data_IF_725592451508
#
_entry.id   IF_725592451508
#
_cell.length_a   1.000
_cell.length_b   1.000
_cell.length_c   1.000
_cell.angle_alpha   90.00
_cell.angle_beta   90.00
_cell.angle_gamma   90.00
#
_symmetry.space_group_name_H-M   'P 1'
#
loop_
_entity.id
_entity.type
_entity.pdbx_description
1 polymer ?
#
# COMPACT_ATOMS: atom_id res chain seq x y z
N UNK A 1 21.60 -17.10 -14.30
CA UNK A 1 23.12 -17.09 -14.01
C UNK A 1 23.54 -15.45 -13.50
N UNK A 2 23.91 -15.18 -12.01
CA UNK A 2 25.08 -14.31 -11.86
C UNK A 2 26.41 -14.39 -12.34
N UNK A 3 26.68 -14.17 -13.06
CA UNK A 3 28.46 -14.19 -13.57
C UNK A 3 29.60 -13.00 -12.82
N UNK A 4 28.43 -12.27 -11.72
CA UNK A 4 29.69 -11.30 -11.34
C UNK A 4 29.13 -10.99 -10.05
N UNK A 5 29.64 -11.14 -8.92
CA UNK A 5 29.98 -10.58 -7.25
C UNK A 5 30.36 -9.04 -6.99
N UNK A 6 29.96 -7.92 -7.10
CA UNK A 6 30.51 -6.93 -6.37
C UNK A 6 30.55 -6.50 -4.90
N UNK A 7 31.63 -6.64 -4.08
CA UNK A 7 31.27 -6.29 -2.87
C UNK A 7 31.05 -4.41 -2.92
N UNK A 8 29.72 -4.48 -2.53
CA UNK A 8 29.04 -2.98 -2.23
C UNK A 8 29.27 -2.14 -0.34
N UNK A 9 30.35 -1.48 -0.35
CA UNK A 9 30.34 -0.86 0.84
C UNK A 9 29.78 -0.96 2.03
N UNK A 10 30.01 -1.12 3.28
CA UNK A 10 29.09 -0.68 4.72
C UNK A 10 28.17 0.88 4.72
N UNK A 11 28.34 1.56 4.26
CA UNK A 11 27.94 3.05 4.62
C UNK A 11 26.98 2.99 3.33
N UNK A 12 26.19 2.40 2.71
CA UNK A 12 25.19 2.38 1.65
C UNK A 12 23.49 2.10 2.47
N UNK A 13 23.38 3.46 1.97
CA UNK A 13 22.17 3.70 2.83
C UNK A 13 20.56 2.96 1.63
N UNK A 14 20.85 2.89 0.34
CA UNK A 14 20.17 2.38 -0.25
C UNK A 14 20.59 2.03 -1.47
N UNK A 15 19.91 0.57 -2.45
CA UNK A 15 20.59 0.47 -3.80
C UNK A 15 19.44 0.02 -4.33
N UNK A 16 19.21 0.41 -5.53
CA UNK A 16 17.83 0.19 -6.48
C UNK A 16 18.58 0.11 -7.95
N UNK A 17 18.10 -0.53 -8.88
CA UNK A 17 18.20 -0.38 -10.26
C UNK A 17 17.40 0.91 -10.76
N UNK A 18 18.69 1.77 -11.75
CA UNK A 18 18.02 2.92 -12.26
C UNK A 18 17.50 2.39 -13.37
N UNK A 19 16.47 3.07 -13.76
CA UNK A 19 15.25 3.21 -15.50
C UNK A 19 15.53 3.96 -15.80
N UNK A 20 16.55 4.04 -17.18
CA UNK A 20 16.57 5.30 -18.29
C UNK A 20 14.72 5.40 -18.82
N UNK A 21 14.58 7.35 -18.13
CA UNK A 21 13.76 7.46 -18.27
C UNK A 21 12.61 7.54 -17.35
N UNK A 22 12.71 7.12 -16.30
CA UNK A 22 11.80 6.69 -15.18
C UNK A 22 11.88 8.25 -14.64
N UNK A 23 10.57 8.77 -14.61
CA UNK A 23 10.23 10.55 -14.17
C UNK A 23 9.67 10.20 -13.03
N UNK A 24 9.10 9.31 -12.43
CA UNK A 24 8.26 8.84 -11.49
C UNK A 24 8.89 8.47 -10.39
N UNK A 25 9.91 7.97 -10.16
CA UNK A 25 10.90 7.71 -8.92
C UNK A 25 10.87 8.95 -8.32
N UNK A 26 10.89 9.78 -7.39
CA UNK A 26 10.91 10.76 -6.73
C UNK A 26 11.30 10.56 -5.73
N UNK A 27 12.83 11.19 -5.34
CA UNK A 27 13.64 10.81 -4.13
C UNK A 27 13.48 11.79 -3.09
N UNK A 28 13.39 11.57 -1.69
CA UNK A 28 13.00 12.40 -0.87
C UNK A 28 14.13 12.19 0.35
N UNK A 29 14.50 13.20 0.33
CA UNK A 29 16.12 13.42 1.38
C UNK A 29 16.19 14.75 2.11
N UNK A 30 17.02 13.90 3.46
CA UNK A 30 17.71 15.09 4.14
C UNK A 30 18.95 14.73 4.61
N UNK A 31 19.43 16.10 4.41
CA UNK A 31 20.71 16.02 4.30
C UNK A 31 21.37 17.44 5.45
N UNK A 32 22.87 16.96 6.32
CA UNK A 32 23.40 17.81 7.09
C UNK A 32 24.74 18.33 5.80
N UNK A 33 24.40 19.83 6.18
CA UNK A 33 25.36 20.51 4.91
C UNK A 33 26.92 20.55 5.93
N UNK A 34 28.05 19.47 6.15
CA UNK A 34 29.07 19.88 6.78
C UNK A 34 28.89 19.03 8.22
N UNK A 35 30.02 19.05 9.32
CA UNK A 35 29.83 18.44 10.95
C UNK A 35 28.73 19.02 11.52
N UNK A 36 28.69 20.05 12.13
CA UNK A 36 27.70 20.94 12.80
C UNK A 36 26.83 22.15 11.86
N UNK A 37 26.50 21.62 10.75
CA UNK A 37 26.22 22.24 9.50
C UNK A 37 24.37 22.33 9.19
N UNK A 38 23.72 22.79 9.22
CA UNK A 38 22.06 23.37 8.58
C UNK A 38 21.66 21.89 8.18
N UNK A 39 20.77 21.42 8.41
CA UNK A 39 19.88 19.90 7.70
C UNK A 39 19.26 21.23 6.77
N UNK A 40 18.86 20.48 5.52
CA UNK A 40 18.21 20.60 4.37
C UNK A 40 17.44 19.79 4.09
N UNK A 41 16.12 19.94 3.19
CA UNK A 41 14.97 19.24 2.98
C UNK A 41 15.35 18.64 1.65
N UNK A 42 14.79 18.04 0.69
CA UNK A 42 14.35 18.37 -0.31
C UNK A 42 13.61 16.68 -1.44
N UNK A 43 13.47 17.62 -2.35
CA UNK A 43 12.57 16.19 -3.46
C UNK A 43 13.29 16.01 -4.64
N UNK A 44 13.68 15.38 -5.04
CA UNK A 44 14.11 15.60 -6.44
C UNK A 44 14.21 13.67 -7.33
N UNK A 45 13.89 14.37 -8.57
CA UNK A 45 14.16 13.39 -9.68
C UNK A 45 15.37 12.86 -10.38
N UNK A 46 16.02 11.79 -10.62
CA UNK A 46 16.97 11.53 -11.34
C UNK A 46 16.96 11.20 -12.57
N UNK A 47 16.37 11.89 -13.74
CA UNK A 47 16.07 11.63 -15.08
C UNK A 47 17.10 11.12 -15.46
N UNK A 48 18.66 11.44 -15.71
CA UNK A 48 19.64 11.29 -15.98
C UNK A 48 20.65 10.84 -15.38
N UNK A 49 21.01 9.76 -15.71
CA UNK A 49 22.39 8.85 -14.73
C UNK A 49 23.54 8.70 -16.23
N UNK A 50 24.91 8.84 -16.22
CA UNK A 50 25.76 8.81 -16.90
C UNK A 50 26.59 7.52 -15.93
N UNK A 51 26.99 5.91 -16.50
CA UNK A 51 27.62 5.08 -16.17
C UNK A 51 28.88 5.47 -15.17
N UNK A 52 29.28 4.79 -14.14
CA UNK A 52 30.38 4.95 -13.52
C UNK A 52 30.84 6.39 -13.19
N UNK A 53 29.75 7.49 -12.74
CA UNK A 53 30.02 8.94 -12.79
C UNK A 53 29.25 9.00 -11.28
N UNK A 54 29.67 9.37 -10.35
CA UNK A 54 29.39 9.66 -8.98
C UNK A 54 28.48 11.17 -9.14
N UNK A 55 28.14 11.24 -7.98
CA UNK A 55 27.06 12.87 -7.93
C UNK A 55 26.79 13.04 -6.59
N UNK A 56 27.50 13.92 -5.96
CA UNK A 56 26.88 14.42 -4.43
C UNK A 56 25.57 14.88 -4.73
N UNK A 57 25.06 14.71 -3.63
CA UNK A 57 23.46 14.44 -2.90
C UNK A 57 23.37 15.61 -2.28
N UNK A 58 24.71 16.15 -1.74
CA UNK A 58 24.90 17.12 -0.34
C UNK A 58 25.33 18.72 -0.83
N UNK A 59 26.12 19.32 -0.47
CA UNK A 59 27.12 20.51 -0.86
C UNK A 59 28.62 20.42 -1.09
N UNK A 60 28.90 19.33 -1.36
CA UNK A 60 30.15 18.80 -0.82
C UNK A 60 30.69 19.35 0.05
N UNK A 61 30.72 19.81 1.23
CA UNK A 61 31.54 20.23 2.12
C UNK A 61 31.66 19.40 3.20
N UNK A 62 32.99 18.96 3.54
CA UNK A 62 33.38 17.68 4.22
C UNK A 62 32.30 17.37 5.57
N UNK A 63 32.60 16.09 5.69
CA UNK A 63 31.93 15.67 6.87
C UNK A 63 30.09 15.74 6.74
N UNK A 64 29.58 16.45 5.66
CA UNK A 64 27.54 16.23 5.24
C UNK A 64 27.66 14.40 5.28
N UNK A 65 26.52 14.80 5.31
CA UNK A 65 25.94 13.35 5.97
C UNK A 65 24.40 13.30 5.31
N UNK A 66 24.11 12.39 5.02
CA UNK A 66 22.53 11.95 4.60
C UNK A 66 22.01 11.47 6.12
N UNK A 67 20.95 12.05 6.37
CA UNK A 67 19.77 11.90 7.15
C UNK A 67 18.96 10.69 7.54
N UNK A 68 18.38 11.28 6.33
CA UNK A 68 17.23 10.27 5.72
C UNK A 68 17.27 10.88 4.50
N UNK A 69 16.65 8.97 3.92
CA UNK A 69 16.24 8.86 1.79
C UNK A 69 15.62 7.58 1.77
N UNK A 70 14.60 7.83 1.28
CA UNK A 70 13.57 7.16 0.14
C UNK A 70 13.78 7.33 -0.92
N UNK A 71 13.13 6.27 -1.74
CA UNK A 71 13.04 6.05 -3.18
C UNK A 71 11.77 5.66 -3.29
N UNK A 72 10.81 6.56 -4.23
CA UNK A 72 9.14 6.65 -4.23
C UNK A 72 8.88 6.70 -5.59
N UNK A 73 8.23 5.17 -5.91
CA UNK A 73 8.63 4.77 -7.65
C UNK A 73 7.18 5.62 -8.44
N UNK A 74 6.33 6.35 -7.30
CA UNK A 74 5.22 6.95 -7.80
C UNK A 74 5.05 8.46 -7.41
N UNK A 75 6.23 9.10 -6.70
CA UNK A 75 6.36 9.80 -6.11
C UNK A 75 5.76 10.34 -5.00
N UNK A 76 5.16 9.54 -4.15
CA UNK A 76 5.01 9.25 -2.68
C UNK A 76 5.65 10.48 -1.99
N UNK A 77 4.83 11.23 -0.86
CA UNK A 77 5.42 11.89 -0.31
C UNK A 77 4.85 11.96 1.51
N UNK A 78 5.95 10.98 1.79
CA UNK A 78 5.87 10.44 3.25
C UNK A 78 6.06 12.01 4.63
N UNK A 79 5.48 12.05 5.47
CA UNK A 79 5.36 12.97 6.78
C UNK A 79 6.61 11.96 7.68
N UNK A 80 7.59 13.16 7.80
CA UNK A 80 8.61 12.42 8.89
C UNK A 80 9.19 13.46 10.16
N UNK A 81 8.87 13.22 11.52
CA UNK A 81 9.42 13.00 12.48
C UNK A 81 10.66 13.60 12.31
N UNK A 82 11.19 14.69 13.17
CA UNK A 82 12.42 15.27 13.19
C UNK A 82 12.43 15.49 14.44
N UNK A 83 13.68 14.86 15.52
CA UNK A 83 13.80 14.83 16.94
C UNK A 83 15.45 15.74 16.60
N UNK A 84 15.39 16.89 17.66
CA UNK A 84 16.76 17.51 17.85
C UNK A 84 17.34 17.46 18.84
N UNK A 85 18.32 17.81 19.04
CA UNK A 85 19.44 17.62 20.15
C UNK A 85 19.38 18.92 21.13
N UNK A 86 19.04 18.36 22.34
CA UNK A 86 18.47 19.61 23.58
C UNK A 86 20.25 20.43 23.60
N UNK A 87 19.95 21.75 23.18
CA UNK A 87 21.21 22.79 23.71
C UNK A 87 21.18 23.21 24.70
N UNK A 88 21.99 23.79 25.67
CA UNK A 88 22.18 23.81 27.17
C UNK A 88 21.29 25.62 27.23
N UNK A 89 21.08 26.46 26.05
CA UNK A 89 20.06 27.69 25.67
C UNK A 89 19.01 27.38 25.65
N UNK A 90 18.52 25.74 25.09
CA UNK A 90 16.91 25.53 25.25
C UNK A 90 16.47 24.69 26.20
N UNK A 91 17.10 24.31 27.23
CA UNK A 91 16.60 23.17 28.27
C UNK A 91 15.60 23.91 29.18
N UNK A 92 14.69 25.64 28.89
CA UNK A 92 13.74 25.97 29.32
C UNK A 92 12.65 25.48 28.83
N UNK A 93 12.34 25.37 27.24
CA UNK A 93 11.30 24.91 26.60
C UNK A 93 11.61 23.16 25.77
N UNK A 94 10.98 22.58 26.74
CA UNK A 94 10.48 21.17 25.58
C UNK A 94 9.78 21.27 24.77
N UNK A 95 8.80 22.58 24.45
CA UNK A 95 8.52 22.62 23.16
C UNK A 95 8.81 23.02 21.99
N UNK A 96 9.00 22.05 20.62
CA UNK A 96 10.05 22.68 19.77
C UNK A 96 11.30 22.03 19.26
N UNK A 97 11.14 20.97 20.69
CA UNK A 97 12.50 19.88 20.00
C UNK A 97 11.97 18.89 19.13
N UNK A 98 10.86 18.57 19.08
CA UNK A 98 10.02 17.63 17.96
C UNK A 98 9.13 18.25 16.76
N UNK A 99 9.43 18.35 15.31
CA UNK A 99 8.83 18.72 15.18
C UNK A 99 8.03 17.20 13.81
N UNK A 100 7.29 17.62 12.83
CA UNK A 100 7.24 16.92 11.86
C UNK A 100 7.12 17.85 9.91
N UNK A 101 7.73 17.20 9.54
CA UNK A 101 7.63 17.91 7.91
C UNK A 101 7.05 16.76 6.82
N UNK A 102 5.86 17.02 6.12
CA UNK A 102 5.90 16.74 5.17
C UNK A 102 6.18 16.85 3.99
N UNK A 103 6.66 16.36 3.03
CA UNK A 103 7.53 16.02 1.98
C UNK A 103 6.75 16.84 0.66
N UNK A 104 5.00 16.71 0.91
CA UNK A 104 4.27 16.93 -0.28
C UNK A 104 4.53 18.62 0.04
N UNK A 105 4.42 19.36 0.87
CA UNK A 105 5.16 20.94 0.78
C UNK A 105 6.10 21.25 -0.36
N UNK A 106 7.26 20.00 -0.69
CA UNK A 106 8.12 20.50 -1.25
C UNK A 106 7.73 20.20 -2.89
N UNK A 107 8.46 21.03 -3.81
CA UNK A 107 8.62 21.05 -5.03
C UNK A 107 9.80 20.10 -5.48
N UNK A 108 9.33 19.01 -6.08
CA UNK A 108 10.27 18.52 -7.22
C UNK A 108 11.54 19.37 -7.72
N UNK A 109 12.77 19.16 -7.49
CA UNK A 109 13.60 19.41 -8.46
C UNK A 109 14.49 18.37 -8.66
N UNK A 110 15.66 19.22 -9.48
CA UNK A 110 16.59 18.49 -9.86
C UNK A 110 17.76 17.78 -8.85
N UNK A 111 18.18 16.91 -8.71
CA UNK A 111 19.41 16.27 -7.74
C UNK A 111 19.90 16.95 -7.06
N UNK A 112 20.52 17.76 -8.04
CA UNK A 112 21.42 19.37 -7.62
C UNK A 112 20.97 19.83 -6.81
N UNK A 113 19.60 20.39 -6.58
CA UNK A 113 18.92 21.26 -6.18
C UNK A 113 19.60 21.09 -4.61
N UNK A 114 20.02 22.28 -3.65
CA UNK A 114 20.66 22.73 -2.13
C UNK A 114 18.73 21.65 -1.28
N UNK A 115 17.60 22.51 -1.60
CA UNK A 115 16.36 21.96 -1.42
C UNK A 115 16.46 22.97 -0.13
N UNK A 116 15.36 22.97 0.76
CA UNK A 116 14.79 24.15 1.79
C UNK A 116 15.87 23.81 2.91
N UNK A 117 16.16 24.89 4.17
CA UNK A 117 16.03 24.24 5.20
C UNK A 117 15.23 24.10 6.19
N UNK A 118 15.33 22.45 6.59
CA UNK A 118 14.65 21.79 7.29
C UNK A 118 14.98 22.25 8.72
N UNK A 119 16.32 22.69 9.97
CA UNK A 119 16.31 22.93 10.79
C UNK A 119 17.68 23.69 10.61
N UNK A 120 17.96 24.65 11.37
CA UNK A 120 19.65 24.85 12.00
C UNK A 120 20.25 24.62 13.12
N UNK A 121 19.08 23.57 13.81
CA UNK A 121 19.82 23.02 15.16
C UNK A 121 20.09 21.34 14.78
N UNK A 122 21.15 21.06 15.39
CA UNK A 122 21.84 19.83 15.49
C UNK A 122 19.92 18.66 15.46
N UNK A 123 20.32 17.82 14.37
CA UNK A 123 19.32 16.59 14.01
C UNK A 123 19.70 15.57 15.46
N UNK A 124 19.02 15.28 16.48
CA UNK A 124 19.19 13.81 17.13
C UNK A 124 18.26 12.83 16.36
N UNK A 125 17.30 12.73 15.72
CA UNK A 125 16.62 11.40 14.54
C UNK A 125 16.08 12.17 13.58
N UNK A 126 15.68 11.19 12.55
CA UNK A 126 14.53 11.48 11.57
C UNK A 126 13.72 10.12 11.43
N UNK A 127 12.93 10.14 11.87
CA UNK A 127 11.81 8.77 11.16
C UNK A 127 10.81 9.37 10.98
N UNK A 128 10.30 7.71 9.79
CA UNK A 128 9.32 8.14 8.75
C UNK A 128 8.00 7.88 10.26
N UNK A 129 7.22 9.04 10.02
CA UNK A 129 5.40 9.13 11.05
C UNK A 129 4.26 8.07 10.16
N UNK A 130 4.30 8.84 9.01
CA UNK A 130 3.36 8.64 8.02
C UNK A 130 3.96 8.33 6.35
N UNK A 131 3.36 7.19 6.21
CA UNK A 131 3.33 6.43 4.73
C UNK A 131 3.28 7.89 4.04
N UNK A 132 3.46 7.88 2.47
CA UNK A 132 2.99 9.09 1.58
C UNK A 132 2.30 8.88 0.66
N UNK A 133 1.41 9.64 0.30
CA UNK A 133 0.37 8.92 -1.09
C UNK A 133 1.31 9.93 -2.35
N UNK A 134 1.14 9.85 -3.90
CA UNK A 134 1.58 10.11 -5.30
C UNK A 134 1.27 11.63 -4.71
N UNK A 135 1.95 12.44 -5.14
CA UNK A 135 1.89 13.86 -5.66
C UNK A 135 1.65 13.81 -7.18
N UNK A 136 1.98 12.71 -8.02
CA UNK A 136 2.30 12.87 -9.18
C UNK A 136 0.88 12.94 -10.24
N UNK A 137 0.03 12.64 -9.71
CA UNK A 137 -1.61 12.21 -10.34
C UNK A 137 -1.14 10.19 -10.68
N UNK A 138 -2.46 9.83 -11.03
CA UNK A 138 -2.62 8.58 -11.70
C UNK A 138 -1.85 8.49 -12.40
N UNK A 139 -1.89 6.98 -12.95
CA UNK A 139 -1.33 6.58 -13.81
C UNK A 139 -2.32 5.25 -15.04
N UNK A 140 -2.96 5.28 -15.83
CA UNK A 140 -3.83 4.85 -16.32
C UNK A 140 -3.03 3.53 -16.74
N UNK A 141 -3.85 2.24 -16.22
CA UNK A 141 -3.22 0.67 -16.65
C UNK A 141 -4.20 0.25 -17.49
N UNK A 142 -3.36 -0.42 -18.33
CA UNK A 142 -3.77 -1.44 -19.26
C UNK A 142 -3.65 -3.01 -19.21
N UNK A 143 -4.39 -3.53 -19.42
CA UNK A 143 -3.90 -5.17 -19.62
C UNK A 143 -4.31 -6.12 -20.99
N UNK A 144 -3.14 -6.36 -21.32
CA UNK A 144 -3.54 -6.71 -22.45
C UNK A 144 -3.27 -8.51 -22.80
N UNK A 145 -4.54 -8.77 -22.93
CA UNK A 145 -4.88 -10.08 -22.69
C UNK A 145 -4.03 -11.50 -24.21
N UNK A 146 -3.49 -10.33 -25.00
CA UNK A 146 -2.78 -11.43 -26.14
C UNK A 146 -1.08 -11.73 -25.10
N UNK A 147 -0.53 -11.05 -24.49
CA UNK A 147 1.22 -10.81 -23.71
C UNK A 147 0.85 -11.44 -22.29
N UNK A 148 -0.47 -11.53 -21.89
CA UNK A 148 -0.69 -11.41 -20.53
C UNK A 148 0.21 -10.45 -19.25
N UNK A 149 -0.18 -8.83 -19.57
CA UNK A 149 1.08 -7.91 -19.52
C UNK A 149 0.31 -6.75 -18.87
N UNK A 150 0.71 -6.08 -18.07
CA UNK A 150 0.31 -4.36 -17.66
C UNK A 150 0.69 -3.92 -18.61
N UNK A 151 0.28 -2.42 -19.34
CA UNK A 151 1.21 -1.79 -19.98
C UNK A 151 0.44 -0.33 -19.56
N UNK A 152 1.18 0.54 -20.11
CA UNK A 152 0.56 2.14 -20.27
C UNK A 152 0.17 2.85 -21.59
N UNK A 153 0.12 1.84 -22.31
CA UNK A 153 0.30 2.59 -24.17
C UNK A 153 -1.21 2.09 -24.61
N UNK A 154 -2.64 2.58 -23.56
CA UNK A 154 -3.70 2.17 -24.07
C UNK A 154 -3.85 1.13 -25.11
N UNK A 155 -3.57 -0.03 -24.74
CA UNK A 155 -3.58 -1.55 -25.16
C UNK A 155 -4.56 -2.67 -24.35
N UNK A 156 -5.43 -2.98 -24.78
CA UNK A 156 -6.11 -4.35 -24.16
C UNK A 156 -7.42 -3.43 -23.45
N UNK A 157 -7.40 -4.19 -21.84
CA UNK A 157 -8.62 -3.86 -21.38
C UNK A 157 -7.96 -2.58 -20.06
N UNK A 158 -8.74 -1.64 -20.40
CA UNK A 158 -8.68 -0.18 -19.14
C UNK A 158 -9.01 -0.75 -17.59
N UNK A 159 -7.71 -0.87 -16.85
CA UNK A 159 -8.61 -1.37 -15.48
C UNK A 159 -8.33 -0.38 -14.54
N UNK A 160 -8.39 1.11 -14.84
CA UNK A 160 -8.15 1.89 -14.14
C UNK A 160 -7.01 3.14 -14.12
N UNK A 161 -7.13 3.93 -13.40
CA UNK A 161 -6.24 4.61 -13.12
C UNK A 161 -5.42 5.10 -11.46
N UNK A 162 -4.42 4.44 -11.52
CA UNK A 162 -3.74 3.71 -10.25
C UNK A 162 -2.67 4.56 -9.76
N UNK A 163 -2.68 4.76 -8.29
CA UNK A 163 -2.11 5.92 -8.17
C UNK A 163 -1.31 4.96 -6.72
N UNK A 164 0.40 5.25 -5.82
CA UNK A 164 0.86 5.25 -4.90
C UNK A 164 0.77 3.62 -4.54
N UNK A 165 0.05 3.24 -3.56
CA UNK A 165 0.04 1.81 -3.19
C UNK A 165 -1.15 0.64 -3.81
N UNK A 166 -1.76 1.38 -4.84
CA UNK A 166 -3.19 0.83 -5.49
C UNK A 166 -2.59 -0.76 -5.80
N UNK A 167 -3.16 -1.73 -5.94
CA UNK A 167 -2.89 -3.25 -6.19
C UNK A 167 -3.70 -3.70 -7.54
N UNK A 168 -3.39 -4.71 -8.03
CA UNK A 168 -4.28 -5.37 -9.07
C UNK A 168 -4.40 -6.40 -8.20
N UNK A 169 -5.94 -6.52 -7.89
CA UNK A 169 -6.64 -8.15 -7.92
C UNK A 169 -6.46 -9.14 -9.11
N UNK A 170 -5.95 -9.86 -8.39
CA UNK A 170 -5.98 -11.44 -9.82
C UNK A 170 -6.65 -12.51 -9.02
N UNK A 171 -7.82 -13.24 -9.69
CA UNK A 171 -8.23 -14.35 -9.67
C UNK A 171 -8.12 -14.88 -10.22
N UNK A 172 -7.72 -16.21 -10.67
CA UNK A 172 -7.17 -17.33 -11.45
C UNK A 172 -8.56 -18.51 -11.87
N UNK A 173 -8.90 -19.17 -12.48
CA UNK A 173 -10.13 -19.92 -12.85
C UNK A 173 -9.65 -21.25 -11.42
N UNK A 174 -9.05 -21.65 -11.32
CA UNK A 174 -8.81 -22.80 -10.35
C UNK A 174 -9.01 -22.22 -8.31
N UNK A 175 -9.71 -21.02 -8.55
CA UNK A 175 -9.88 -19.93 -7.05
C UNK A 175 -8.62 -19.50 -6.45
N UNK A 176 -7.67 -19.33 -7.41
CA UNK A 176 -6.49 -18.76 -6.81
C UNK A 176 -6.37 -17.40 -6.54
N UNK A 177 -6.12 -16.53 -5.63
CA UNK A 177 -6.43 -15.13 -5.64
C UNK A 177 -4.89 -14.43 -4.83
N UNK A 178 -4.79 -13.57 -5.66
CA UNK A 178 -3.57 -12.63 -4.84
C UNK A 178 -3.93 -11.15 -5.60
N UNK A 179 -3.06 -10.19 -4.90
CA UNK A 179 -2.56 -8.72 -5.01
C UNK A 179 -1.08 -8.75 -5.19
N UNK A 180 -0.78 -7.89 -6.29
CA UNK A 180 0.56 -7.54 -6.88
C UNK A 180 0.43 -5.71 -6.94
N UNK A 181 1.53 -5.31 -7.30
CA UNK A 181 1.55 -4.27 -7.47
C UNK A 181 1.31 -3.95 -9.46
N UNK A 182 1.01 -2.57 -9.80
CA UNK A 182 0.96 -2.10 -11.05
C UNK A 182 1.28 -2.21 -12.28
N UNK A 183 2.77 -2.92 -11.50
CA UNK A 183 4.32 -2.41 -12.89
C UNK A 183 3.72 -3.37 -13.81
N UNK A 184 4.17 -2.90 -15.11
CA UNK A 184 4.47 -3.70 -16.40
C UNK A 184 5.31 -4.59 -16.49
N UNK A 185 6.16 -4.76 -15.42
CA UNK A 185 6.92 -6.22 -15.70
C UNK A 185 6.69 -7.38 -15.02
N UNK A 186 5.15 -6.80 -14.64
CA UNK A 186 4.62 -8.33 -14.12
C UNK A 186 4.12 -9.32 -15.22
N UNK A 187 4.13 -10.48 -14.86
CA UNK A 187 3.30 -11.25 -15.70
C UNK A 187 2.21 -12.16 -15.35
N UNK A 188 1.09 -12.54 -16.02
CA UNK A 188 -0.06 -12.93 -15.58
C UNK A 188 -0.09 -14.73 -16.31
N UNK A 189 -0.71 -15.11 -15.11
CA UNK A 189 -1.49 -16.36 -15.94
C UNK A 189 -2.12 -16.69 -16.27
N UNK A 190 -2.02 -17.80 -17.47
CA UNK A 190 -3.01 -18.10 -18.68
C UNK A 190 -4.79 -18.26 -18.42
N UNK A 191 -4.81 -18.89 -17.45
CA UNK A 191 -5.94 -18.98 -16.33
C UNK A 191 -6.54 -18.66 -15.47
N UNK A 192 -6.20 -16.91 -16.28
CA UNK A 192 -6.75 -15.74 -15.33
C UNK A 192 -8.26 -15.84 -15.74
N UNK A 193 -8.91 -15.59 -14.58
CA UNK A 193 -10.73 -15.26 -14.19
C UNK A 193 -11.39 -13.38 -14.39
N UNK A 194 -10.11 -13.35 -13.46
CA UNK A 194 -10.24 -11.78 -12.76
C UNK A 194 -9.30 -11.06 -12.90
N UNK A 195 -8.90 -10.08 -13.39
CA UNK A 195 -7.52 -9.12 -13.44
C UNK A 195 -8.85 -7.73 -13.47
N UNK A 196 -8.13 -6.51 -11.90
CA UNK A 196 -8.56 -5.36 -11.87
C UNK A 196 -7.86 -4.88 -10.93
N UNK A 197 -8.54 -3.29 -10.25
CA UNK A 197 -7.87 -2.58 -9.61
C UNK A 197 -8.44 -3.28 -8.32
N UNK A 198 -7.67 -3.41 -7.40
CA UNK A 198 -8.42 -3.78 -5.84
C UNK A 198 -9.42 -2.95 -5.35
N UNK A 199 -10.60 -3.62 -5.00
CA UNK A 199 -10.79 -2.30 -4.48
C UNK A 199 -11.46 -3.49 -2.63
N UNK A 200 -11.02 -3.11 -1.42
CA UNK A 200 -10.94 -3.77 -0.21
C UNK A 200 -12.77 -3.87 0.38
N UNK A 201 -13.54 -2.93 -0.63
CA UNK A 201 -14.90 -2.50 0.20
C UNK A 201 -15.89 -3.81 -0.83
N UNK A 202 -15.32 -4.50 -1.80
CA UNK A 202 -16.16 -4.72 -2.87
C UNK A 202 -16.38 -6.35 -2.41
N UNK A 203 -17.71 -6.33 -2.42
CA UNK A 203 -18.37 -7.82 -1.60
C UNK A 203 -18.19 -8.71 -3.27
N UNK A 204 -17.71 -10.16 -3.36
CA UNK A 204 -17.93 -10.87 -4.06
C UNK A 204 -18.75 -11.73 -3.29
N UNK A 205 -19.28 -12.81 -4.55
CA UNK A 205 -20.29 -13.73 -4.45
C UNK A 205 -19.87 -14.92 -5.39
N UNK A 206 -19.46 -16.51 -4.42
CA UNK A 206 -18.80 -17.19 -4.91
C UNK A 206 -19.61 -18.45 -5.19
N UNK A 207 -20.22 -19.29 -5.94
CA UNK A 207 -20.62 -20.33 -6.15
C UNK A 207 -19.78 -21.42 -6.64
N UNK A 208 -19.65 -22.49 -5.68
CA UNK A 208 -18.45 -23.71 -5.79
C UNK A 208 -19.01 -24.78 -5.76
N UNK A 209 -18.37 -26.22 -6.34
CA UNK A 209 -18.79 -27.54 -5.91
C UNK A 209 -17.83 -28.05 -4.71
N UNK A 210 -18.43 -28.72 -3.52
CA UNK A 210 -17.40 -28.96 -2.21
C UNK A 210 -17.50 -30.15 -2.97
N UNK A 211 -15.79 -30.70 -3.12
CA UNK A 211 -15.39 -32.13 -3.74
C UNK A 211 -15.55 -33.12 -2.26
N UNK A 212 -15.78 -32.79 -0.99
CA UNK A 212 -15.85 -33.62 -0.23
C UNK A 212 -17.19 -33.98 0.42
N UNK A 213 -17.91 -33.45 0.04
CA UNK A 213 -19.19 -33.54 0.57
C UNK A 213 -20.21 -33.35 -0.94
N UNK A 214 -19.82 -33.41 -2.09
CA UNK A 214 -20.60 -33.60 -3.01
C UNK A 214 -21.70 -32.54 -3.40
N UNK A 215 -21.54 -31.26 -3.15
CA UNK A 215 -22.79 -30.56 -3.12
C UNK A 215 -21.99 -29.20 -3.75
N UNK A 216 -23.32 -28.35 -3.70
CA UNK A 216 -22.86 -26.72 -4.50
C UNK A 216 -23.49 -26.17 -2.84
N UNK A 217 -22.07 -24.87 -2.78
CA UNK A 217 -21.69 -24.07 -2.15
C UNK A 217 -22.28 -22.38 -2.57
N UNK A 218 -22.94 -21.86 -2.12
CA UNK A 218 -22.74 -20.33 -1.93
C UNK A 218 -22.23 -19.22 -0.83
N UNK A 219 -20.89 -18.65 -1.03
CA UNK A 219 -20.63 -17.72 -0.55
C UNK A 219 -20.72 -16.15 -0.56
N UNK A 220 -20.62 -15.68 0.36
CA UNK A 220 -20.39 -14.07 0.19
C UNK A 220 -19.02 -13.53 1.12
N UNK A 221 -18.43 -12.97 0.36
CA UNK A 221 -17.07 -12.44 1.57
C UNK A 221 -16.64 -11.19 0.68
N UNK A 222 -15.49 -10.48 1.34
CA UNK A 222 -14.25 -9.90 1.41
C UNK A 222 -13.08 -9.83 0.89
N UNK A 223 -12.27 -9.59 0.04
CA UNK A 223 -10.77 -9.95 0.07
C UNK A 223 -10.50 -8.93 1.04
N UNK A 224 -9.75 -8.89 1.96
CA UNK A 224 -9.19 -8.01 3.08
C UNK A 224 -7.47 -8.21 2.47
N UNK A 225 -7.03 -7.24 1.98
CA UNK A 225 -5.63 -7.29 2.00
C UNK A 225 -4.69 -7.96 3.49
N UNK A 226 -4.67 -7.50 4.43
CA UNK A 226 -3.79 -8.34 5.34
C UNK A 226 -4.25 -9.69 6.04
N UNK A 227 -4.95 -9.91 5.48
CA UNK A 227 -5.76 -11.74 5.46
C UNK A 227 -5.17 -12.42 4.36
N UNK A 228 -5.04 -12.10 3.04
CA UNK A 228 -4.41 -12.26 2.09
C UNK A 228 -2.66 -12.96 2.38
N UNK A 229 -2.55 -14.08 1.85
CA UNK A 229 -1.04 -14.70 1.26
C UNK A 229 -0.52 -14.37 0.20
N UNK A 230 0.51 -14.35 0.33
CA UNK A 230 1.34 -13.93 -1.28
C UNK A 230 0.56 -14.62 -2.64
N UNK A 231 0.17 -16.32 -1.99
CA UNK A 231 -0.74 -16.63 -3.19
C UNK A 231 -2.37 -17.42 -2.34
N UNK A 232 -3.11 -17.23 -2.22
CA UNK A 232 -4.14 -17.87 -1.10
C UNK A 232 -5.30 -18.18 -2.11
N UNK A 233 -6.68 -18.69 -1.78
CA UNK A 233 -7.84 -19.40 -1.98
C UNK A 233 -9.05 -19.05 -1.87
N UNK A 234 -9.41 -18.84 -2.88
CA UNK A 234 -11.19 -18.63 -2.59
C UNK A 234 -12.08 -19.57 -2.14
N UNK A 235 -11.71 -21.06 -2.41
CA UNK A 235 -12.16 -22.49 -2.38
C UNK A 235 -11.55 -22.64 -0.97
N UNK A 236 -12.58 -23.61 -0.46
CA UNK A 236 -12.43 -24.19 0.81
C UNK A 236 -11.40 -25.86 1.03
N UNK A 237 -11.63 -26.18 -0.17
CA UNK A 237 -10.57 -27.47 -0.45
C UNK A 237 -9.65 -26.86 -1.51
N UNK A 238 -8.46 -27.70 -1.89
CA UNK A 238 -7.97 -27.52 -3.31
C UNK A 238 -8.51 -28.14 -3.98
N UNK A 239 -9.50 -29.07 -3.52
CA UNK A 239 -10.14 -30.29 -4.67
C UNK A 239 -11.29 -29.35 -5.05
N UNK A 240 -12.06 -28.44 -4.50
CA UNK A 240 -13.03 -28.03 -4.90
C UNK A 240 -12.99 -27.01 -6.43
N UNK A 241 -14.19 -26.89 -7.09
CA UNK A 241 -14.69 -26.40 -8.72
C UNK A 241 -15.30 -25.05 -8.85
N UNK A 242 -14.69 -24.49 -8.80
CA UNK A 242 -15.37 -22.76 -8.94
C UNK A 242 -16.59 -22.97 -10.37
N UNK A 243 -17.69 -22.64 -9.80
CA UNK A 243 -18.87 -22.74 -10.79
C UNK A 243 -19.03 -21.18 -11.36
N UNK A 244 -18.82 -20.19 -10.19
CA UNK A 244 -19.37 -18.62 -10.55
C UNK A 244 -18.47 -17.77 -9.53
N UNK A 245 -17.99 -16.80 -10.26
CA UNK A 245 -17.55 -15.79 -9.61
C UNK A 245 -18.09 -14.09 -10.16
N UNK A 246 -18.50 -13.82 -9.27
CA UNK A 246 -19.50 -12.28 -9.55
C UNK A 246 -19.05 -11.24 -8.47
N UNK A 247 -18.95 -10.15 -8.75
CA UNK A 247 -19.25 -8.75 -8.70
C UNK A 247 -19.64 -8.18 -8.04
N UNK A 248 -21.22 -8.65 -8.84
CA UNK A 248 -22.51 -7.81 -8.43
C UNK A 248 -22.92 -7.34 -6.87
N UNK A 249 -23.30 -6.55 -6.21
CA UNK A 249 -23.85 -6.35 -5.10
C UNK A 249 -25.00 -7.15 -4.67
N UNK A 250 -25.97 -7.01 -5.82
CA UNK A 250 -26.73 -8.21 -5.97
C UNK A 250 -27.07 -9.30 -6.26
N UNK A 251 -25.77 -9.87 -6.47
CA UNK A 251 -25.87 -11.37 -6.73
C UNK A 251 -27.30 -12.10 -7.19
N UNK A 252 -27.74 -12.71 -8.40
CA UNK A 252 -28.72 -13.44 -8.41
C UNK A 252 -28.26 -14.46 -9.24
N UNK A 253 -28.21 -15.76 -9.05
CA UNK A 253 -28.30 -16.81 -9.46
C UNK A 253 -28.90 -18.12 -9.80
N UNK A 254 -29.03 -19.03 -11.28
CA UNK A 254 -29.58 -19.78 -11.37
C UNK A 254 -28.73 -21.11 -10.85
N UNK A 255 -28.95 -22.20 -10.43
CA UNK A 255 -28.66 -23.44 -10.21
C UNK A 255 -29.68 -24.37 -11.29
N UNK A 256 -28.67 -24.93 -12.10
CA UNK A 256 -29.39 -26.47 -12.95
C UNK A 256 -28.80 -27.41 -12.06
N UNK A 257 -29.73 -28.37 -12.21
CA UNK A 257 -29.72 -29.56 -11.50
C UNK A 257 -29.53 -30.66 -12.67
N UNK A 258 -29.33 -31.81 -12.53
CA UNK A 258 -29.14 -32.90 -13.21
C UNK A 258 -30.43 -33.26 -13.89
N UNK A 259 -31.77 -33.19 -12.84
CA UNK A 259 -33.25 -33.72 -13.24
C UNK A 259 -33.69 -32.59 -13.92
N UNK A 260 -33.04 -31.70 -14.03
CA UNK A 260 -33.71 -30.65 -14.87
C UNK A 260 -34.06 -29.57 -14.64
N UNK A 261 -34.26 -29.32 -13.25
CA UNK A 261 -35.24 -28.55 -12.48
C UNK A 261 -33.66 -26.89 -12.35
N UNK A 262 -34.41 -26.24 -11.66
CA UNK A 262 -33.85 -25.10 -11.55
C UNK A 262 -33.86 -24.53 -10.71
N UNK A 263 -33.47 -23.77 -10.01
CA UNK A 263 -33.65 -22.92 -8.63
C UNK A 263 -32.82 -21.73 -8.63
N UNK A 264 -33.33 -20.52 -8.25
CA UNK A 264 -32.82 -18.87 -8.37
C UNK A 264 -33.04 -18.84 -7.07
N UNK A 265 -31.11 -18.39 -6.84
CA UNK A 265 -30.77 -17.96 -5.12
C UNK A 265 -30.36 -15.85 -5.52
N UNK A 266 -31.54 -15.39 -4.46
CA UNK A 266 -30.63 -14.03 -4.70
C UNK A 266 -29.41 -13.95 -3.28
N UNK A 267 -28.27 -13.64 -3.64
CA UNK A 267 -27.13 -13.85 -3.09
C UNK A 267 -27.53 -13.28 -1.20
N UNK A 268 -27.92 -12.05 -1.54
CA UNK A 268 -28.05 -11.29 -0.44
C UNK A 268 -28.95 -12.17 0.78
N UNK A 269 -29.81 -12.15 0.46
CA UNK A 269 -31.03 -12.73 0.99
C UNK A 269 -30.39 -14.43 1.52
N UNK A 270 -29.95 -14.68 0.68
CA UNK A 270 -28.98 -16.15 0.79
C UNK A 270 -28.46 -16.50 2.02
N UNK A 271 -27.50 -15.62 1.88
CA UNK A 271 -26.22 -15.66 2.99
C UNK A 271 -25.77 -14.24 3.44
N UNK A 272 -25.55 -14.07 4.15
CA UNK A 272 -24.58 -13.05 4.86
C UNK A 272 -23.06 -12.82 4.36
N UNK A 273 -22.70 -11.94 4.66
CA UNK A 273 -21.03 -11.09 3.91
C UNK A 273 -20.69 -11.80 5.58
N UNK A 274 -19.07 -12.70 4.85
CA UNK A 274 -18.06 -13.39 5.66
C UNK A 274 -17.14 -13.29 5.36
N UNK A 275 -15.66 -14.01 6.38
CA UNK A 275 -14.59 -13.94 5.87
C UNK A 275 -14.36 -14.67 4.62
N UNK A 276 -13.23 -14.61 3.79
CA UNK A 276 -12.66 -15.58 2.55
C UNK A 276 -12.61 -16.83 2.79
N UNK A 277 -12.42 -17.53 3.90
CA UNK A 277 -11.99 -18.49 4.51
C UNK A 277 -13.38 -19.81 5.04
N UNK A 278 -14.73 -18.71 4.75
CA UNK A 278 -15.38 -19.21 5.60
C UNK A 278 -16.00 -20.37 4.14
N UNK A 279 -16.81 -21.41 4.90
CA UNK A 279 -17.26 -22.39 3.58
C UNK A 279 -18.59 -22.01 2.76
N UNK A 280 -19.20 -21.07 3.62
CA UNK A 280 -20.52 -20.63 2.73
C UNK A 280 -22.08 -21.31 3.58
N UNK A 281 -22.90 -21.29 2.76
CA UNK A 281 -24.03 -22.47 2.77
C UNK A 281 -24.70 -23.05 1.37
N UNK A 282 -24.82 -24.28 2.16
CA UNK A 282 -25.46 -25.36 1.14
C UNK A 282 -26.08 -24.91 0.06
N UNK A 283 -26.60 -24.37 -1.30
CA UNK A 283 -27.99 -24.43 -2.01
C UNK A 283 -28.71 -25.44 -2.00
N UNK A 284 -28.02 -26.35 -2.53
CA UNK A 284 -29.16 -27.74 -2.27
C UNK A 284 -28.44 -29.20 -1.97
N UNK A 285 -29.23 -30.34 -2.18
CA UNK A 285 -28.58 -31.32 -2.43
C UNK A 285 -28.69 -32.21 -3.51
N UNK A 286 -29.40 -31.59 -4.22
CA UNK A 286 -29.48 -32.17 -6.08
C UNK A 286 -27.82 -32.23 -6.49
N UNK A 287 -27.51 -32.54 -7.72
CA UNK A 287 -26.19 -33.01 -8.21
C UNK A 287 -26.29 -31.55 -9.33
N UNK A 288 -25.88 -30.29 -8.88
CA UNK A 288 -25.58 -29.57 -9.44
C UNK A 288 -24.89 -29.38 -11.44
N UNK A 289 -25.92 -29.10 -12.48
CA UNK A 289 -24.92 -29.43 -13.75
C UNK A 289 -24.23 -28.04 -14.43
N UNK A 290 -25.50 -26.92 -14.18
CA UNK A 290 -25.08 -25.63 -14.70
C UNK A 290 -24.98 -24.66 -13.43
N UNK A 291 -24.26 -23.52 -13.49
CA UNK A 291 -24.60 -22.25 -12.77
C UNK A 291 -24.38 -21.21 -13.61
N UNK A 292 -25.66 -20.07 -13.50
CA UNK A 292 -25.81 -18.62 -14.26
C UNK A 292 -26.05 -17.91 -13.92
N UNK A 293 -25.27 -16.98 -14.02
CA UNK A 293 -25.46 -15.61 -13.51
C UNK A 293 -26.85 -14.78 -14.18
N UNK A 294 -27.98 -14.19 -13.18
CA UNK A 294 -29.45 -13.58 -13.66
C UNK A 294 -29.15 -12.06 -13.50
N UNK A 295 -29.91 -11.07 -14.47
CA UNK A 295 -29.67 -10.01 -13.70
C UNK A 295 -30.29 -9.23 -12.49
N UNK A 296 -29.47 -8.81 -11.56
CA UNK A 296 -29.89 -8.73 -10.14
C UNK A 296 -31.45 -7.68 -10.21
N UNK A 297 -32.13 -8.18 -9.17
CA UNK A 297 -33.36 -7.76 -8.90
C UNK A 297 -33.60 -6.23 -8.22
N UNK A 298 -32.50 -6.03 -7.54
CA UNK A 298 -32.22 -4.48 -6.81
C UNK A 298 -30.98 -4.12 -7.40
N UNK A 299 -31.00 -2.73 -7.53
CA UNK A 299 -29.64 -1.90 -8.08
C UNK A 299 -29.60 -1.12 -6.45
N UNK A 300 -27.81 -0.49 -6.55
CA UNK A 300 -27.01 -0.15 -5.60
C UNK A 300 -28.06 1.42 -5.20
N UNK A 301 -28.93 1.93 -6.48
CA UNK A 301 -29.40 3.20 -6.24
C UNK A 301 -30.81 2.99 -5.70
N UNK A 302 -30.84 2.07 -5.09
CA UNK A 302 -32.39 1.95 -4.50
C UNK A 302 -32.13 1.71 -3.09
N UNK A 303 -31.12 1.76 -2.39
CA UNK A 303 -30.60 1.79 -0.64
C UNK A 303 -30.16 3.20 -0.71
N UNK A 304 -30.15 4.10 -1.50
CA UNK A 304 -29.89 5.55 -1.29
C UNK A 304 -31.07 6.40 -0.85
N UNK A 305 -32.02 6.34 -1.02
CA UNK A 305 -33.56 6.78 0.28
C UNK A 305 -34.14 6.08 0.76
N UNK A 306 -33.71 5.12 1.90
CA UNK A 306 -33.86 4.52 2.63
C UNK A 306 -33.28 5.00 4.20
N UNK A 307 -32.14 5.81 4.49
CA UNK A 307 -31.59 6.71 5.44
C UNK A 307 -31.55 8.04 5.53
N UNK A 308 -32.72 8.67 5.21
CA UNK A 308 -32.47 9.98 5.65
C UNK A 308 -33.72 10.31 7.12
N UNK A 309 -33.87 9.34 7.38
CA UNK A 309 -34.28 9.78 9.43
C UNK A 309 -33.19 9.31 10.56
N UNK A 310 -31.98 9.67 10.83
CA UNK A 310 -31.51 9.24 12.27
C UNK A 310 -30.62 10.86 12.38
N UNK A 311 -30.89 11.58 12.95
CA UNK A 311 -30.81 12.38 13.98
C UNK A 311 -29.56 12.19 14.49
N UNK A 312 -28.07 13.24 14.27
CA UNK A 312 -26.97 13.55 14.55
C UNK A 312 -26.85 13.56 16.16
N UNK A 313 -26.29 12.66 16.96
CA UNK A 313 -25.78 13.42 18.28
C UNK A 313 -24.21 13.25 17.86
N UNK A 314 -23.52 14.48 18.30
CA UNK A 314 -21.95 14.58 18.72
C UNK A 314 -21.47 13.33 19.74
N UNK A 315 -20.41 12.54 18.67
CA UNK A 315 -19.74 12.03 20.18
C UNK A 315 -18.08 12.46 20.66
N UNK A 316 -18.33 12.56 21.84
CA UNK A 316 -16.80 13.23 22.19
C UNK A 316 -15.65 11.68 22.62
N UNK A 317 -15.02 11.84 21.79
CA UNK A 317 -13.76 10.89 21.20
C UNK A 317 -12.68 11.89 20.38
N UNK A 318 -12.33 13.20 21.53
CA UNK A 318 -10.72 13.94 21.33
C UNK A 318 -9.92 13.82 21.90
N UNK A 319 -10.59 13.77 23.27
CA UNK A 319 -9.17 13.46 24.35
C UNK A 319 -8.28 12.04 24.46
N UNK A 320 -8.57 11.02 23.94
CA UNK A 320 -7.60 9.92 24.31
C UNK A 320 -5.98 10.39 23.37
N UNK A 321 -6.34 10.99 22.28
CA UNK A 321 -4.72 11.25 21.11
C UNK A 321 -4.17 11.96 21.63
N UNK A 322 -4.40 12.61 22.55
CA UNK A 322 -3.67 13.76 23.17
C UNK A 322 -2.67 13.47 23.91
N UNK A 323 -3.58 12.51 24.89
CA UNK A 323 -2.12 11.87 25.93
C UNK A 323 -1.44 11.03 25.77
N UNK A 324 -1.64 9.93 24.69
CA UNK A 324 -0.63 9.00 24.06
C UNK A 324 0.75 9.88 23.40
N UNK A 325 0.29 10.76 22.74
CA UNK A 325 1.26 11.86 21.99
C UNK A 325 2.35 12.59 23.08
N UNK A 326 1.46 12.98 24.21
CA UNK A 326 2.15 13.52 25.08
C UNK A 326 3.66 12.81 25.74
N UNK A 327 3.08 11.65 26.26
CA UNK A 327 4.01 10.63 26.77
C UNK A 327 5.12 9.78 25.70
N UNK A 328 4.25 9.73 24.42
CA UNK A 328 5.64 8.89 23.41
C UNK A 328 6.65 10.29 23.49
N UNK A 329 6.52 11.73 23.17
CA UNK A 329 7.18 12.87 22.87
C UNK A 329 7.96 12.52 24.45
N UNK A 330 7.60 13.09 25.56
CA UNK A 330 8.32 12.78 26.46
C UNK A 330 9.29 11.53 26.62
N UNK A 331 9.01 10.26 26.52
CA UNK A 331 9.54 8.97 26.32
C UNK A 331 11.32 9.91 25.35
N UNK A 332 10.52 9.77 24.06
CA UNK A 332 11.57 10.39 23.34
C UNK A 332 12.88 11.88 23.87
N UNK A 333 12.11 12.47 24.21
CA UNK A 333 12.99 13.54 24.99
C UNK A 333 14.08 13.05 26.10
N UNK A 334 13.63 12.12 26.84
CA UNK A 334 14.29 11.52 28.01
C UNK A 334 15.29 10.26 27.49
N UNK A 335 15.30 9.67 26.28
CA UNK A 335 15.84 8.98 25.71
C UNK A 335 17.05 9.90 25.02
N UNK A 336 16.94 10.72 24.62
CA UNK A 336 18.33 11.53 23.99
C UNK A 336 18.67 12.40 25.38
N UNK A 337 18.15 13.02 26.10
CA UNK A 337 18.27 13.07 27.85
C UNK A 337 19.50 12.11 28.13
N UNK A 338 19.31 11.01 27.89
CA UNK A 338 20.31 9.73 29.19
C UNK A 338 21.10 9.84 27.68
N UNK A 339 21.22 9.43 26.80
CA UNK A 339 22.41 9.07 25.59
C UNK A 339 23.21 10.57 26.28
N UNK A 340 22.88 11.59 26.47
CA UNK A 340 23.87 13.06 26.05
C UNK A 340 24.74 12.71 27.35
N UNK A 341 24.05 11.91 29.08
CA UNK A 341 24.87 11.76 30.11
C UNK A 341 25.71 10.77 29.64
N UNK A 342 25.72 9.44 28.77
CA UNK A 342 26.40 9.19 28.52
C UNK A 342 27.61 9.44 28.01
N UNK A 343 27.66 10.08 27.26
CA UNK A 343 29.07 10.66 26.13
C UNK A 343 29.43 11.67 27.05
N UNK A 344 28.78 12.42 27.72
CA UNK A 344 29.80 13.40 28.71
C UNK A 344 30.56 12.55 29.63
N UNK A 345 30.43 11.57 29.72
CA UNK A 345 30.83 10.30 30.86
C UNK A 345 32.52 10.19 30.05
N UNK A 346 32.33 9.65 29.06
CA UNK A 346 33.30 8.76 28.66
C UNK A 346 34.47 10.00 27.94
N UNK A 347 33.96 11.44 27.61
CA UNK A 347 35.10 12.73 27.95
C UNK A 347 35.58 13.22 28.72
N UNK A 348 35.04 12.52 30.01
CA UNK A 348 35.84 12.79 31.68
C UNK A 348 37.35 11.97 32.00
N UNK A 349 37.43 11.05 31.46
CA UNK A 349 38.25 9.73 32.00
C UNK A 349 39.67 9.45 30.75
N UNK A 350 40.01 10.22 30.42
CA UNK A 350 41.04 10.26 29.02
C UNK A 350 41.81 11.64 29.91
#
# INVERSE_FOLDING_TARGET
KVSEKSFVGKDIIHVARWVRGDERTIYNAVYRDGKEGTAFIKRFAVTTAIRDREYDLTRGKPDSKVLYFTANPNGEAEVIKTVLRPSAKKRRRKSGLIFETDFADLLIKGRQARGNILTKEPVFRISLKEEGKSTLGGRDVWFDRDVFRLNYDDRGDYLGEFMGDDKILVVLEDGTVYLTDFSDSNHFERNLLVIEQYDPEKVWTLVYHNSKEGFTYMKRFLLEEDKLRKKDTILTNPDDTLLLLSDEPYARVEVVYEDGTTEEVEAEDFIAVKGVRAKGKRISTGTTTEVHELEPLKQPEDEADDDSDEEDTPDEEVESDMDDRAEEEAQVIEEVTRQQRLTFRDDDEE
#
